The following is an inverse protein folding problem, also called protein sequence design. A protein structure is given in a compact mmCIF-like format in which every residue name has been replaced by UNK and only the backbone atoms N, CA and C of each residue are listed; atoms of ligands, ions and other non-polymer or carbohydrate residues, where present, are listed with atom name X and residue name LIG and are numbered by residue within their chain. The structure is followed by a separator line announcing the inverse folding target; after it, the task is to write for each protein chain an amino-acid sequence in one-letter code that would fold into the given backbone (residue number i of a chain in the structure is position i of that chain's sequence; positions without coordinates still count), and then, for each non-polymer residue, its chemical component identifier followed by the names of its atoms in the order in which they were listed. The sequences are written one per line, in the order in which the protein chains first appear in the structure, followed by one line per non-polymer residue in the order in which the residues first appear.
data_IF_881639941788
#
_entry.id   IF_881639941788
#
_cell.length_a   1.000
_cell.length_b   1.000
_cell.length_c   1.000
_cell.angle_alpha   90.00
_cell.angle_beta   90.00
_cell.angle_gamma   90.00
#
_symmetry.space_group_name_H-M   'P 1'
#
loop_
_entity.id
_entity.type
_entity.pdbx_description
1 polymer ?
#
# COMPACT_ATOMS: atom_id res chain seq x y z
N UNK A 1 -27.39 6.03 -25.18
CA UNK A 1 -26.68 7.11 -24.77
C UNK A 1 -25.13 7.44 -24.26
N UNK A 2 -24.68 8.60 -25.18
CA UNK A 2 -22.68 8.25 -25.12
C UNK A 2 -22.56 9.04 -23.32
N UNK A 3 -22.00 8.46 -22.33
CA UNK A 3 -22.15 9.14 -21.07
C UNK A 3 -20.96 10.27 -22.00
N UNK A 4 -21.21 11.24 -20.90
CA UNK A 4 -20.42 12.45 -21.22
C UNK A 4 -19.32 12.33 -20.87
N UNK A 5 -18.48 11.74 -20.65
CA UNK A 5 -17.64 11.21 -20.07
C UNK A 5 -16.35 12.82 -19.58
N UNK A 6 -16.10 12.93 -18.32
CA UNK A 6 -15.39 13.56 -17.79
C UNK A 6 -14.04 13.81 -17.97
N UNK A 7 -13.27 14.53 -19.19
CA UNK A 7 -11.83 14.34 -19.93
C UNK A 7 -11.19 14.16 -18.25
N UNK A 8 -11.29 15.21 -17.60
CA UNK A 8 -9.98 15.11 -16.30
C UNK A 8 -10.16 13.63 -15.30
N UNK A 9 -11.41 13.09 -15.23
CA UNK A 9 -11.21 11.27 -14.74
C UNK A 9 -10.99 10.80 -15.73
N UNK A 10 -11.20 10.73 -17.18
CA UNK A 10 -10.58 9.84 -18.02
C UNK A 10 -8.83 9.96 -18.16
N UNK A 11 -8.43 11.46 -17.58
CA UNK A 11 -7.12 11.82 -17.23
C UNK A 11 -6.32 11.25 -16.28
N UNK A 12 -7.08 11.13 -15.29
CA UNK A 12 -6.76 9.98 -13.83
C UNK A 12 -6.91 9.09 -14.16
N UNK A 13 -8.03 8.07 -14.57
CA UNK A 13 -8.14 6.55 -14.81
C UNK A 13 -7.30 6.48 -15.82
N UNK A 14 -6.65 6.93 -16.76
CA UNK A 14 -5.58 6.26 -17.44
C UNK A 14 -4.14 6.52 -16.82
N UNK A 15 -4.12 7.42 -15.86
CA UNK A 15 -2.61 7.56 -15.38
C UNK A 15 -3.00 6.53 -13.78
N UNK A 16 -3.94 6.16 -13.38
CA UNK A 16 -3.89 4.99 -12.64
C UNK A 16 -4.39 3.55 -13.23
N UNK A 17 -4.50 3.08 -14.18
CA UNK A 17 -4.67 1.78 -15.14
C UNK A 17 -4.24 1.77 -15.76
N UNK A 18 -3.56 2.74 -16.77
CA UNK A 18 -2.83 2.38 -18.13
C UNK A 18 -1.42 2.48 -17.66
N UNK A 19 -0.76 1.54 -17.58
CA UNK A 19 0.85 1.90 -17.54
C UNK A 19 1.48 2.32 -18.94
N UNK A 20 0.99 2.08 -20.44
CA UNK A 20 1.21 3.22 -21.28
C UNK A 20 0.31 3.91 -21.54
N UNK A 21 -0.62 5.04 -20.73
CA UNK A 21 -1.08 6.06 -20.71
C UNK A 21 0.03 7.21 -21.30
N UNK A 22 -0.09 8.31 -22.02
CA UNK A 22 0.31 9.26 -22.60
C UNK A 22 1.16 9.99 -20.98
N UNK A 23 0.42 10.14 -20.53
CA UNK A 23 0.56 10.41 -18.72
C UNK A 23 1.94 9.41 -17.87
N UNK A 24 2.72 8.30 -18.83
CA UNK A 24 3.59 7.67 -18.37
C UNK A 24 4.56 7.87 -19.62
N UNK A 25 4.21 8.57 -20.63
CA UNK A 25 5.56 8.65 -21.74
C UNK A 25 7.32 8.72 -21.07
N UNK A 26 6.85 9.38 -19.94
CA UNK A 26 8.80 9.17 -19.82
C UNK A 26 8.75 8.12 -18.86
N UNK A 27 8.21 7.23 -18.97
CA UNK A 27 8.42 5.61 -18.38
C UNK A 27 9.37 5.01 -19.45
N UNK A 28 9.36 5.17 -20.33
CA UNK A 28 10.14 4.66 -21.78
C UNK A 28 11.73 4.79 -21.56
N UNK A 29 12.00 6.45 -21.14
CA UNK A 29 13.11 7.21 -21.29
C UNK A 29 13.84 6.42 -20.08
N UNK A 30 13.27 6.51 -18.73
CA UNK A 30 13.48 6.65 -17.35
C UNK A 30 13.75 4.96 -17.11
N UNK A 31 13.14 4.19 -17.70
CA UNK A 31 13.61 2.26 -17.78
C UNK A 31 14.82 2.47 -17.78
N UNK A 32 15.62 3.54 -19.05
CA UNK A 32 17.23 2.65 -19.30
C UNK A 32 18.03 3.33 -17.99
N UNK A 33 17.41 4.35 -17.50
CA UNK A 33 18.62 4.70 -16.43
C UNK A 33 18.72 4.16 -15.10
N UNK A 34 20.14 3.24 -14.74
CA UNK A 34 20.17 2.89 -13.33
C UNK A 34 19.45 3.36 -12.00
N UNK A 35 19.17 2.96 -11.35
CA UNK A 35 19.47 3.22 -9.62
C UNK A 35 17.44 2.56 -9.36
N UNK A 36 17.51 2.73 -7.88
CA UNK A 36 16.35 2.13 -7.14
C UNK A 36 16.34 3.37 -5.62
N UNK A 37 15.27 3.43 -4.91
CA UNK A 37 13.99 3.31 -5.83
C UNK A 37 14.10 4.40 -6.72
N UNK A 38 12.66 3.76 -7.08
CA UNK A 38 11.97 4.59 -8.65
C UNK A 38 11.16 5.33 -8.19
N UNK A 39 10.36 6.18 -8.83
CA UNK A 39 8.99 7.14 -9.17
C UNK A 39 8.44 6.26 -9.18
N UNK A 40 7.32 5.30 -8.59
CA UNK A 40 6.09 5.15 -9.30
C UNK A 40 4.99 5.43 -10.31
N UNK A 41 5.17 7.05 -10.14
CA UNK A 41 4.69 7.57 -11.49
C UNK A 41 5.43 7.37 -13.02
N UNK A 42 6.76 7.95 -12.90
CA UNK A 42 7.54 8.44 -14.17
C UNK A 42 8.27 7.15 -14.34
N UNK A 43 8.89 6.50 -12.95
CA UNK A 43 10.15 5.14 -13.39
C UNK A 43 11.44 6.28 -13.01
N UNK A 44 11.47 7.56 -12.63
CA UNK A 44 12.99 8.36 -12.57
C UNK A 44 13.31 7.74 -11.33
N UNK A 45 14.72 7.68 -11.16
CA UNK A 45 15.40 7.07 -10.18
C UNK A 45 15.51 7.94 -9.13
N UNK A 46 15.42 7.19 -8.08
CA UNK A 46 14.67 8.52 -6.51
C UNK A 46 16.26 8.19 -5.55
N UNK A 47 17.19 6.96 -5.94
CA UNK A 47 18.87 6.99 -5.12
C UNK A 47 19.31 6.56 -6.25
N UNK A 48 20.70 6.45 -5.31
CA UNK A 48 21.60 6.05 -6.23
C UNK A 48 22.88 7.20 -6.54
N UNK A 49 24.24 6.92 -7.29
CA UNK A 49 25.51 8.12 -7.24
C UNK A 49 24.76 8.72 -8.22
N UNK A 50 24.52 8.31 -8.99
CA UNK A 50 23.80 8.76 -10.62
C UNK A 50 22.73 9.81 -10.13
N UNK A 51 21.57 9.50 -9.74
CA UNK A 51 20.70 10.55 -9.00
C UNK A 51 21.84 11.71 -8.32
N UNK A 52 22.14 11.47 -7.41
CA UNK A 52 23.34 12.59 -7.03
C UNK A 52 23.65 13.46 -7.57
N UNK A 53 24.29 12.98 -8.94
CA UNK A 53 24.63 13.97 -10.11
C UNK A 53 24.21 14.13 -11.04
N UNK A 54 22.79 13.84 -11.55
CA UNK A 54 22.18 14.09 -12.83
C UNK A 54 20.36 14.84 -12.15
N UNK A 55 20.38 14.93 -10.31
CA UNK A 55 19.21 15.69 -9.89
C UNK A 55 19.26 16.90 -10.30
N UNK A 56 20.26 17.69 -9.86
CA UNK A 56 20.30 19.02 -10.24
C UNK A 56 20.10 19.72 -11.75
N UNK A 57 20.21 18.63 -12.81
CA UNK A 57 20.32 18.86 -14.08
C UNK A 57 18.65 19.16 -14.71
N UNK A 58 18.29 17.77 -14.15
CA UNK A 58 16.86 17.37 -14.32
C UNK A 58 15.74 18.22 -13.31
N UNK A 59 16.29 18.69 -12.79
CA UNK A 59 15.18 19.15 -11.76
C UNK A 59 14.27 18.33 -10.83
N UNK A 60 14.74 17.07 -11.07
CA UNK A 60 13.92 15.94 -10.08
C UNK A 60 14.83 15.61 -8.69
N UNK A 61 13.83 15.81 -7.91
CA UNK A 61 14.17 14.82 -6.49
C UNK A 61 13.44 14.06 -5.88
N UNK A 62 13.72 13.35 -5.49
CA UNK A 62 12.73 12.41 -4.13
C UNK A 62 11.97 13.56 -3.23
N UNK A 63 10.16 12.86 -3.83
CA UNK A 63 9.18 13.98 -3.06
C UNK A 63 9.58 14.00 -1.46
N UNK A 64 9.02 15.37 -0.96
CA UNK A 64 9.24 15.43 0.52
C UNK A 64 8.08 14.57 1.30
N UNK A 65 6.77 14.52 0.78
CA UNK A 65 5.71 13.83 1.35
C UNK A 65 5.57 12.55 0.95
N UNK A 66 6.21 11.78 -0.15
CA UNK A 66 5.98 10.49 -0.59
C UNK A 66 7.13 10.08 -1.23
N UNK A 67 7.89 9.19 -0.55
CA UNK A 67 9.41 8.71 -0.77
C UNK A 67 9.20 7.68 -2.17
N UNK A 68 7.76 6.99 -2.25
CA UNK A 68 7.49 6.69 -3.77
C UNK A 68 7.27 7.52 -4.92
N UNK A 69 7.56 8.84 -4.73
CA UNK A 69 7.61 10.03 -6.16
C UNK A 69 8.76 11.10 -6.19
N UNK A 70 8.89 11.37 -7.40
CA UNK A 70 9.50 12.52 -7.31
C UNK A 70 8.97 13.99 -7.67
N UNK A 71 9.34 15.24 -6.77
CA UNK A 71 8.89 16.20 -6.40
C UNK A 71 7.88 16.42 -7.87
N UNK A 72 8.41 16.36 -9.04
CA UNK A 72 7.35 16.94 -10.33
C UNK A 72 6.23 15.88 -10.67
N UNK A 73 6.22 14.82 -10.34
CA UNK A 73 4.75 13.70 -10.38
C UNK A 73 4.31 14.28 -8.84
N UNK A 74 4.75 14.43 -8.05
CA UNK A 74 4.08 15.03 -6.91
C UNK A 74 3.49 16.16 -6.68
N UNK A 75 3.77 17.24 -7.67
CA UNK A 75 3.36 18.57 -7.52
C UNK A 75 1.83 18.25 -8.71
N UNK A 76 2.58 17.65 -10.25
CA UNK A 76 1.08 17.35 -11.02
C UNK A 76 -0.07 17.04 -10.36
N UNK A 77 0.04 15.51 -9.60
CA UNK A 77 -1.20 15.33 -8.95
C UNK A 77 -1.84 16.06 -7.58
N UNK A 78 -0.72 17.58 -7.08
CA UNK A 78 -0.94 18.25 -6.12
C UNK A 78 -2.26 19.25 -6.92
N UNK A 79 -1.66 19.46 -7.89
CA UNK A 79 -2.64 21.20 -9.14
C UNK A 79 -3.26 20.09 -10.06
N UNK A 80 -3.54 18.79 -9.97
CA UNK A 80 -4.80 18.56 -10.66
C UNK A 80 -5.92 17.75 -9.78
N UNK A 81 -6.34 19.08 -9.08
CA UNK A 81 -7.42 17.77 -7.89
C UNK A 81 -8.93 16.98 -8.51
N UNK A 82 -8.89 16.30 -8.28
CA UNK A 82 -9.86 14.86 -8.60
C UNK A 82 -9.54 13.30 -8.59
N UNK A 83 -10.04 12.44 -9.47
CA UNK A 83 -9.63 11.15 -9.03
C UNK A 83 -10.07 10.65 -10.18
N UNK A 84 -10.09 9.21 -10.24
CA UNK A 84 -11.23 8.09 -10.85
C UNK A 84 -11.58 7.07 -9.89
N UNK A 85 -12.77 6.31 -10.19
CA UNK A 85 -12.98 5.09 -9.88
C UNK A 85 -12.73 3.94 -10.45
N UNK A 86 -11.52 3.41 -9.67
CA UNK A 86 -10.48 2.51 -10.13
C UNK A 86 -10.82 1.26 -9.56
N UNK A 87 -10.56 0.04 -10.26
CA UNK A 87 -10.27 -1.52 -9.55
C UNK A 87 -9.02 -1.25 -8.89
N UNK A 88 -8.56 -1.45 -7.74
CA UNK A 88 -7.45 -1.27 -7.20
C UNK A 88 -6.90 -3.30 -5.70
N UNK A 89 -5.79 -3.12 -5.77
CA UNK A 89 -5.87 -3.65 -4.14
C UNK A 89 -5.56 -2.41 -2.97
N UNK A 90 -5.93 -2.93 -1.38
CA UNK A 90 -5.77 -2.03 -0.37
C UNK A 90 -4.83 -3.20 0.64
N UNK A 91 -3.90 -2.48 1.41
CA UNK A 91 -3.32 -3.49 2.61
C UNK A 91 -3.52 -2.63 3.48
N UNK A 92 -3.96 -2.95 4.75
CA UNK A 92 -3.84 -2.34 5.96
C UNK A 92 -3.13 -3.26 7.14
N UNK A 93 -2.22 -2.55 7.93
CA UNK A 93 -1.75 -3.51 9.15
C UNK A 93 -1.76 -2.80 10.16
N UNK A 94 -2.09 -3.02 11.21
CA UNK A 94 -2.78 -2.62 12.14
C UNK A 94 -2.07 -2.93 13.72
N UNK A 95 -1.47 -2.54 14.34
CA UNK A 95 -0.50 -2.82 15.72
C UNK A 95 -1.85 -3.54 16.48
N UNK A 96 -1.27 -4.72 16.95
CA UNK A 96 -2.13 -5.02 18.10
C UNK A 96 -1.45 -5.21 19.54
N UNK A 97 -2.71 -4.28 20.42
CA UNK A 97 -2.03 -4.04 21.50
C UNK A 97 -1.78 -2.71 21.95
N UNK A 98 -1.66 -1.91 20.54
CA UNK A 98 -0.52 -0.41 20.81
C UNK A 98 -1.43 0.53 21.99
N UNK A 99 -2.54 0.47 21.93
CA UNK A 99 -3.05 1.54 23.09
C UNK A 99 -2.18 1.16 24.38
N UNK A 100 -1.99 -0.54 24.95
CA UNK A 100 -1.75 -0.40 25.80
C UNK A 100 -0.43 -0.79 26.34
N UNK A 101 0.14 -0.63 25.32
CA UNK A 101 1.88 -0.43 24.36
C UNK A 101 2.24 1.46 25.05
N UNK A 102 1.29 1.72 23.99
CA UNK A 102 1.39 3.61 24.54
C UNK A 102 1.21 4.09 26.36
N UNK A 103 0.17 3.15 26.75
CA UNK A 103 -0.11 3.27 28.48
C UNK A 103 1.17 2.97 29.42
N UNK A 104 1.93 1.97 28.93
CA UNK A 104 3.23 1.33 29.43
C UNK A 104 4.18 1.73 29.32
N UNK A 105 4.71 1.97 27.96
CA UNK A 105 5.82 2.27 27.43
C UNK A 105 6.12 4.26 27.86
N UNK A 106 7.40 4.40 28.27
CA UNK A 106 7.41 5.83 27.85
C UNK A 106 7.49 6.56 26.09
N UNK A 107 6.54 7.81 26.12
CA UNK A 107 6.55 8.65 24.93
C UNK A 107 7.42 7.89 23.91
N UNK A 108 8.65 8.67 24.46
CA UNK A 108 10.09 8.20 23.42
C UNK A 108 10.35 6.98 22.55
N UNK A 109 10.04 5.53 23.78
CA UNK A 109 10.15 4.52 23.22
C UNK A 109 9.06 4.18 22.45
N UNK A 110 7.88 4.58 22.65
CA UNK A 110 6.94 4.49 21.96
C UNK A 110 7.06 4.70 20.57
N UNK A 111 7.22 5.72 20.20
CA UNK A 111 7.44 6.55 18.94
C UNK A 111 9.03 6.00 18.34
N UNK A 112 9.96 5.76 18.87
CA UNK A 112 11.18 4.83 18.35
C UNK A 112 10.49 3.34 17.87
N UNK A 113 9.70 2.70 18.60
CA UNK A 113 9.20 1.55 17.88
C UNK A 113 8.16 1.38 17.39
N UNK A 114 7.56 3.05 16.85
CA UNK A 114 6.49 3.21 15.81
C UNK A 114 7.44 3.50 14.44
N UNK A 115 8.43 4.34 14.82
CA UNK A 115 9.31 4.38 13.53
C UNK A 115 9.91 3.60 13.00
N UNK A 116 10.51 2.83 13.78
CA UNK A 116 10.92 0.82 13.12
C UNK A 116 10.02 0.78 12.62
N UNK A 117 8.77 0.54 12.95
CA UNK A 117 7.59 -0.27 12.23
C UNK A 117 7.40 0.87 10.58
N UNK A 118 7.23 1.83 10.93
CA UNK A 118 6.84 2.85 9.31
C UNK A 118 7.78 2.31 8.37
N UNK A 119 9.06 2.54 9.14
CA UNK A 119 10.53 2.23 8.09
C UNK A 119 10.65 1.47 7.65
N UNK A 120 10.12 0.02 8.86
CA UNK A 120 10.48 -1.28 7.99
C UNK A 120 9.32 -1.81 6.71
N UNK A 121 7.76 -1.28 7.51
CA UNK A 121 7.24 -1.42 6.38
C UNK A 121 7.08 -0.39 4.99
N UNK A 122 7.28 1.21 5.09
CA UNK A 122 7.53 1.60 3.62
C UNK A 122 8.68 1.19 3.55
N UNK A 123 10.03 0.33 3.27
CA UNK A 123 10.87 -0.63 2.90
C UNK A 123 9.93 -1.60 2.11
N UNK A 124 9.11 -2.20 2.43
CA UNK A 124 8.24 -3.17 2.04
C UNK A 124 7.48 -2.99 1.14
N UNK A 125 6.20 -1.78 1.05
CA UNK A 125 5.77 -1.08 0.46
C UNK A 125 5.76 -0.95 -1.06
N UNK A 126 7.42 0.04 -0.64
CA UNK A 126 7.53 0.44 -1.97
C UNK A 126 8.36 -0.57 -2.64
N UNK A 127 8.98 -1.98 -2.11
CA UNK A 127 9.84 -3.05 -2.64
C UNK A 127 9.14 -3.94 -3.33
N UNK A 128 7.51 -3.69 -3.09
CA UNK A 128 6.17 -4.55 -3.65
C UNK A 128 5.13 -3.54 -4.67
N UNK A 129 6.07 -2.85 -4.87
CA UNK A 129 5.18 -1.32 -5.87
C UNK A 129 3.70 -0.94 -5.53
N UNK A 130 3.81 -1.02 -4.32
CA UNK A 130 2.64 0.15 -3.56
C UNK A 130 2.62 1.40 -3.52
N UNK A 131 2.21 1.86 -3.38
CA UNK A 131 1.53 3.31 -2.69
C UNK A 131 1.87 3.69 -1.64
N UNK A 132 2.31 4.37 -0.55
CA UNK A 132 1.78 4.26 0.64
C UNK A 132 0.94 5.71 0.66
N UNK A 133 -0.05 5.39 1.11
CA UNK A 133 -1.30 6.48 1.53
C UNK A 133 -0.56 7.47 2.89
N UNK A 134 -0.80 6.58 3.79
CA UNK A 134 -0.13 7.38 4.78
C UNK A 134 -0.28 6.36 6.54
N UNK A 135 0.53 7.23 7.41
CA UNK A 135 0.61 6.36 8.51
C UNK A 135 -1.22 7.22 9.32
N UNK A 136 -1.75 6.03 10.27
CA UNK A 136 -3.14 6.85 11.23
C UNK A 136 -2.88 6.21 12.27
N UNK A 137 -2.15 7.05 13.05
CA UNK A 137 -2.55 6.15 14.58
C UNK A 137 -0.70 5.24 14.63
N UNK A 138 -1.22 3.82 14.67
CA UNK A 138 -0.40 2.82 14.46
C UNK A 138 -0.34 2.01 13.25
N UNK A 139 -1.52 2.34 12.24
CA UNK A 139 -2.00 1.99 11.29
C UNK A 139 -1.01 2.20 9.84
N UNK A 140 -0.40 1.30 9.32
CA UNK A 140 0.01 1.31 7.75
C UNK A 140 -1.19 1.28 6.67
N UNK A 141 -1.28 2.15 5.85
CA UNK A 141 -1.80 2.05 4.73
C UNK A 141 -0.96 2.27 3.45
N UNK A 142 -1.34 0.81 2.52
CA UNK A 142 -0.71 0.61 1.08
C UNK A 142 -1.63 0.47 -0.26
N UNK A 143 -1.57 1.24 -1.37
CA UNK A 143 -2.48 1.10 -2.59
C UNK A 143 -1.46 0.29 -3.28
N UNK A 144 -2.33 -0.27 -4.06
CA UNK A 144 -1.81 -1.26 -5.37
C UNK A 144 -2.56 -0.79 -6.63
N UNK A 145 -1.84 0.08 -7.33
CA UNK A 145 -2.08 0.03 -8.65
C UNK A 145 -2.19 -0.20 -10.04
N UNK A 146 -3.09 -0.76 -10.78
CA UNK A 146 -2.93 -1.42 -11.82
C UNK A 146 -1.77 -1.41 -12.60
N UNK A 147 -1.93 0.84 -12.94
CA UNK A 147 -0.54 1.31 -13.99
C UNK A 147 0.52 0.80 -12.95
N UNK A 148 0.83 0.96 -12.04
CA UNK A 148 2.38 0.56 -11.57
C UNK A 148 2.65 -1.01 -10.94
N UNK A 149 1.60 -1.86 -10.71
CA UNK A 149 1.90 -2.97 -10.66
C UNK A 149 0.77 -4.20 -11.00
N UNK A 150 0.78 -4.75 -12.08
CA UNK A 150 -0.32 -5.67 -13.12
C UNK A 150 -0.78 -6.82 -12.27
N UNK A 151 -0.36 -7.31 -11.30
CA UNK A 151 -0.83 -8.22 -10.63
C UNK A 151 -0.82 -7.56 -9.17
N UNK A 152 -1.66 -6.55 -9.12
CA UNK A 152 -2.04 -5.98 -7.79
C UNK A 152 -2.24 -6.40 -6.35
N UNK A 153 -3.11 -7.66 -7.06
CA UNK A 153 -3.65 -8.37 -5.85
C UNK A 153 -2.71 -9.23 -5.40
N UNK A 154 -1.64 -10.18 -6.36
CA UNK A 154 -0.70 -11.16 -5.94
C UNK A 154 0.70 -10.09 -5.02
N UNK A 155 0.82 -8.60 -5.57
CA UNK A 155 1.78 -7.94 -4.85
C UNK A 155 1.20 -7.52 -3.16
N UNK A 156 -0.06 -7.24 -2.92
CA UNK A 156 -0.37 -6.71 -1.29
C UNK A 156 -0.71 -8.01 -0.96
N UNK A 157 -0.97 -8.97 -1.41
CA UNK A 157 -0.36 -10.43 -0.07
C UNK A 157 0.94 -10.69 -0.23
N UNK A 158 1.69 -10.79 -1.04
CA UNK A 158 3.66 -11.16 -0.98
C UNK A 158 3.26 -9.42 -0.11
N UNK A 159 3.14 -8.19 0.19
CA UNK A 159 3.86 -7.08 1.19
C UNK A 159 2.75 -7.54 2.37
N UNK A 160 2.15 -8.15 2.55
CA UNK A 160 1.43 -8.31 4.05
C UNK A 160 2.28 -9.52 4.61
N UNK A 161 2.90 -10.97 3.53
CA UNK A 161 3.31 -11.88 4.41
C UNK A 161 5.25 -11.27 4.60
N UNK A 162 5.57 -10.41 3.94
CA UNK A 162 6.81 -9.24 4.27
C UNK A 162 6.99 -8.78 5.36
N UNK A 163 5.60 -8.06 5.46
CA UNK A 163 5.48 -7.15 6.71
C UNK A 163 5.73 -8.48 8.19
N UNK A 164 4.46 -9.45 7.64
CA UNK A 164 4.52 -10.02 9.12
C UNK A 164 5.96 -10.52 9.52
N UNK A 165 7.14 -11.09 8.34
CA UNK A 165 7.71 -11.79 8.58
C UNK A 165 9.23 -10.52 9.00
N UNK A 166 9.15 -9.29 8.75
CA UNK A 166 9.65 -8.45 9.17
C UNK A 166 9.84 -7.66 10.54
N UNK A 167 8.62 -7.96 10.93
CA UNK A 167 7.87 -7.96 12.44
C UNK A 167 8.17 -9.03 13.37
N UNK A 168 8.83 -10.47 13.09
CA UNK A 168 9.59 -11.08 13.58
C UNK A 168 8.46 -12.36 13.80
N UNK A 169 7.55 -11.75 13.06
CA UNK A 169 6.34 -13.29 12.67
C UNK A 169 7.25 -14.41 12.52
N UNK A 170 7.48 -15.59 12.68
CA UNK A 170 7.63 -17.04 12.22
C UNK A 170 9.07 -16.97 13.35
N UNK A 171 9.93 -16.08 13.94
CA UNK A 171 11.14 -16.07 14.51
C UNK A 171 11.36 -16.73 15.93
N UNK A 172 11.97 -17.29 16.34
CA UNK A 172 11.92 -18.21 17.75
C UNK A 172 11.85 -17.37 18.67
N UNK A 173 12.16 -15.58 18.74
CA UNK A 173 11.79 -14.89 19.83
C UNK A 173 10.39 -14.07 19.90
N UNK A 174 9.50 -14.60 18.97
CA UNK A 174 8.31 -14.10 18.63
C UNK A 174 8.51 -12.49 17.68
N UNK A 175 7.08 -11.91 17.44
CA UNK A 175 7.27 -10.96 16.89
C UNK A 175 7.97 -9.72 17.73
N UNK A 176 8.77 -9.15 17.62
CA UNK A 176 8.91 -7.69 17.98
C UNK A 176 8.44 -6.65 18.10
N UNK A 177 6.69 -6.36 17.37
CA UNK A 177 5.49 -5.66 16.80
C UNK A 177 4.51 -7.08 16.54
N UNK A 178 3.58 -7.30 17.53
CA UNK A 178 2.46 -8.06 16.99
C UNK A 178 1.59 -6.88 15.99
N UNK A 179 1.31 -7.42 14.85
CA UNK A 179 0.60 -6.66 14.21
C UNK A 179 -0.46 -7.90 13.06
N UNK A 180 -1.78 -7.19 13.15
CA UNK A 180 -2.92 -8.10 11.89
C UNK A 180 -3.03 -6.82 10.79
N UNK A 181 -3.23 -7.86 9.64
CA UNK A 181 -3.23 -7.33 8.59
C UNK A 181 -4.34 -7.65 7.48
N UNK A 182 -4.74 -6.40 6.78
CA UNK A 182 -6.27 -6.99 5.98
C UNK A 182 -5.66 -6.70 4.20
N UNK A 183 -6.18 -7.79 3.61
CA UNK A 183 -5.93 -7.21 2.11
C UNK A 183 -7.01 -7.67 1.50
N UNK A 184 -7.52 -6.57 0.53
CA UNK A 184 -8.79 -6.14 -0.25
C UNK A 184 -8.76 -5.60 -1.86
N UNK A 185 -9.46 -6.35 -2.62
CA UNK A 185 -9.37 -6.19 -3.58
C UNK A 185 -10.78 -5.60 -4.62
N UNK A 186 -11.27 -4.47 -5.00
CA UNK A 186 -12.52 -3.71 -5.46
C UNK A 186 -12.20 -2.32 -5.96
N UNK A 187 -13.40 -1.91 -6.47
CA UNK A 187 -13.12 -0.41 -7.12
C UNK A 187 -13.37 0.64 -5.38
N UNK A 188 -12.31 1.21 -5.64
CA UNK A 188 -12.62 2.48 -5.14
C UNK A 188 -12.45 3.89 -6.10
N UNK A 189 -12.25 5.56 -5.33
CA UNK A 189 -12.50 6.77 -5.58
C UNK A 189 -11.35 6.88 -5.33
N UNK A 190 -10.07 7.05 -6.45
CA UNK A 190 -8.66 7.23 -5.95
C UNK A 190 -8.19 8.50 -7.07
N UNK A 191 -7.43 9.31 -6.39
CA UNK A 191 -7.23 10.59 -6.55
C UNK A 191 -6.41 11.77 -6.01
N UNK A 192 -6.09 12.79 -6.07
CA UNK A 192 -5.89 13.99 -5.41
C UNK A 192 -7.04 14.44 -4.75
N UNK A 193 -7.36 14.24 -3.39
CA UNK A 193 -8.65 15.08 -2.77
C UNK A 193 -8.59 15.98 -1.67
N UNK A 194 -9.26 17.35 -1.52
CA UNK A 194 -8.45 18.35 -0.68
C UNK A 194 -8.30 19.31 -1.48
N UNK A 195 -8.13 20.46 -0.99
CA UNK A 195 -7.78 22.06 -1.37
C UNK A 195 -6.63 22.66 -1.94
N UNK A 196 -5.76 23.12 -2.54
CA UNK A 196 -4.69 23.76 -2.70
C UNK A 196 -3.50 23.15 -2.08
N UNK A 197 -3.09 23.45 -0.93
CA UNK A 197 -2.12 22.94 0.04
C UNK A 197 -2.44 21.93 0.84
N UNK A 198 -3.60 21.20 0.92
CA UNK A 198 -3.98 20.42 1.56
C UNK A 198 -4.78 19.06 1.38
N UNK A 199 -4.73 19.00 -0.25
CA UNK A 199 -4.16 18.02 -1.07
C UNK A 199 -3.87 16.64 -0.42
N UNK A 200 -4.06 15.67 -0.41
CA UNK A 200 -3.45 14.12 -0.44
C UNK A 200 -4.05 13.48 -1.67
N UNK A 201 -2.91 12.68 -2.04
CA UNK A 201 -3.15 11.13 -2.93
C UNK A 201 -3.79 10.05 -2.22
N UNK A 202 -5.29 9.92 -2.07
CA UNK A 202 -5.94 8.61 -1.48
C UNK A 202 -7.24 7.97 -2.62
N UNK A 203 -6.96 7.14 -1.70
CA UNK A 203 -8.48 6.10 -2.49
C UNK A 203 -9.97 6.11 -0.60
N UNK A 204 -10.81 6.42 -1.67
CA UNK A 204 -12.25 6.42 -0.98
C UNK A 204 -13.41 5.38 -1.75
N UNK A 205 -14.02 5.10 -0.43
CA UNK A 205 -15.32 4.34 -0.89
C UNK A 205 -15.21 2.59 -0.46
N UNK A 206 -16.45 2.22 -0.26
CA UNK A 206 -16.51 0.75 0.12
C UNK A 206 -15.15 0.16 0.92
N UNK A 207 -14.66 -0.08 -0.66
CA UNK A 207 -13.10 -1.43 -0.58
C UNK A 207 -12.40 -0.77 0.50
N UNK A 208 -12.38 1.05 0.55
CA UNK A 208 -11.28 0.86 1.49
C UNK A 208 -11.73 0.19 3.24
N UNK A 209 -13.08 0.66 3.55
CA UNK A 209 -13.32 0.58 4.44
C UNK A 209 -13.44 -0.82 4.92
N UNK A 210 -13.80 -1.82 3.67
CA UNK A 210 -13.75 -3.27 4.04
C UNK A 210 -12.50 -3.75 4.18
N UNK A 211 -11.45 -3.19 3.64
CA UNK A 211 -10.06 -3.34 3.59
C UNK A 211 -9.70 -2.87 5.26
N UNK A 212 -9.47 -1.89 5.72
CA UNK A 212 -9.52 -1.60 7.23
C UNK A 212 -10.10 -2.27 8.09
N UNK A 213 -11.39 -2.30 8.29
CA UNK A 213 -11.91 -3.31 8.76
C UNK A 213 -11.46 -5.03 8.41
N UNK A 214 -11.40 -5.45 7.74
CA UNK A 214 -10.51 -6.72 7.41
C UNK A 214 -9.22 -6.66 8.18
N UNK A 215 -8.52 -5.74 8.42
CA UNK A 215 -7.14 -5.47 9.02
C UNK A 215 -7.26 -5.27 10.73
N UNK A 216 -8.87 -4.56 11.35
CA UNK A 216 -9.18 -4.94 12.72
C UNK A 216 -9.55 -5.98 13.24
N UNK A 217 -10.23 -6.76 12.08
CA UNK A 217 -10.59 -8.11 12.30
C UNK A 217 -8.95 -9.14 12.71
N UNK A 218 -7.99 -9.39 12.25
CA UNK A 218 -6.91 -9.90 11.77
C UNK A 218 -6.09 -10.16 13.15
N UNK A 219 -6.12 -11.16 14.03
CA UNK A 219 -5.65 -11.00 14.88
C UNK A 219 -3.78 -10.58 14.74
N UNK A 220 -2.99 -11.28 15.97
CA UNK A 220 -2.05 -10.99 15.81
C UNK A 220 -1.01 -12.63 15.11
N UNK A 221 -0.14 -11.87 14.27
CA UNK A 221 0.54 -12.40 13.04
C UNK A 221 -0.41 -13.16 12.15
N UNK A 222 -1.34 -12.33 11.84
CA UNK A 222 -2.65 -12.94 10.62
C UNK A 222 -2.53 -12.31 9.73
N UNK A 223 -2.58 -12.84 8.76
CA UNK A 223 -2.83 -11.69 7.33
C UNK A 223 -4.47 -12.45 6.55
N UNK A 224 -5.66 -10.83 6.60
CA UNK A 224 -6.64 -12.01 6.31
C UNK A 224 -7.04 -11.16 4.99
N UNK A 225 -7.19 -11.95 3.51
CA UNK A 225 -7.17 -11.79 2.43
C UNK A 225 -8.26 -12.20 2.18
N UNK A 226 -9.29 -11.18 1.05
CA UNK A 226 -10.99 -11.42 0.99
C UNK A 226 -10.47 -12.02 0.02
N UNK A 227 -11.95 -13.16 0.01
CA UNK A 227 -11.97 -14.20 -1.69
C UNK A 227 -11.84 -13.96 -2.66
N UNK A 228 -12.20 -12.54 -3.21
CA UNK A 228 -11.88 -11.48 -4.16
C UNK A 228 -10.19 -11.22 -4.26
N UNK A 229 -9.73 -10.63 -3.41
CA UNK A 229 -8.49 -10.46 -3.72
C UNK A 229 -7.90 -12.03 -3.66
N UNK A 230 -7.93 -12.82 -3.19
CA UNK A 230 -6.93 -14.63 -3.23
C UNK A 230 -7.21 -14.78 -4.77
N UNK A 231 -8.34 -15.17 -5.25
CA UNK A 231 -8.43 -15.66 -6.26
C UNK A 231 -8.12 -14.82 -7.64
N UNK A 232 -7.93 -13.35 -7.36
CA UNK A 232 -7.73 -12.47 -8.19
C UNK A 232 -5.64 -12.58 -8.16
N UNK A 233 -5.20 -12.48 -7.01
CA UNK A 233 -3.83 -13.15 -6.99
C UNK A 233 -3.61 -14.14 -7.35
N UNK A 234 -3.85 -14.75 -8.37
CA UNK A 234 -3.96 -15.98 -8.90
C UNK A 234 -3.30 -17.57 -8.10
N UNK A 235 -2.77 -18.54 -8.63
CA UNK A 235 -2.21 -19.58 -7.77
C UNK A 235 -1.42 -19.47 -6.89
N UNK A 236 -1.62 -19.77 -5.53
CA UNK A 236 -0.76 -19.53 -4.69
C UNK A 236 -0.84 -21.03 -3.72
N UNK A 237 0.38 -21.62 -3.59
CA UNK A 237 0.63 -22.53 -2.39
C UNK A 237 1.07 -21.94 -1.42
N UNK A 238 0.36 -21.21 -0.57
CA UNK A 238 0.44 -20.81 0.88
C UNK A 238 -0.58 -21.23 2.09
N UNK A 239 -0.72 -22.31 3.11
CA UNK A 239 -1.31 -22.46 4.00
C UNK A 239 -2.14 -21.34 4.16
N UNK A 240 -3.46 -21.86 4.18
CA UNK A 240 -4.59 -21.28 4.57
C UNK A 240 -5.61 -21.64 5.17
N UNK A 241 -6.95 -21.01 5.80
CA UNK A 241 -7.96 -21.05 6.07
C UNK A 241 -8.99 -20.62 5.49
N UNK A 242 -10.22 -20.90 4.80
CA UNK A 242 -11.11 -20.53 4.87
C UNK A 242 -11.75 -19.73 6.51
N UNK A 243 -12.55 -18.81 5.83
CA UNK A 243 -13.65 -17.99 7.52
C UNK A 243 -14.24 -17.22 6.61
N UNK A 244 -15.39 -17.25 7.32
CA UNK A 244 -16.44 -15.93 6.85
C UNK A 244 -16.65 -14.76 8.17
N UNK A 245 -16.22 -13.80 7.58
CA UNK A 245 -16.53 -12.79 8.70
C UNK A 245 -17.55 -11.67 8.29
N UNK A 246 -18.08 -10.92 9.74
CA UNK A 246 -19.04 -10.49 9.79
C UNK A 246 -18.71 -8.98 9.99
N UNK A 247 -18.66 -8.36 9.01
CA UNK A 247 -18.14 -7.07 8.98
C UNK A 247 -18.76 -6.29 9.29
N UNK A 248 -19.09 -5.34 10.13
CA UNK A 248 -19.86 -4.11 10.87
C UNK A 248 -20.17 -3.28 9.44
N UNK A 249 -21.52 -3.02 9.80
CA UNK A 249 -22.26 -1.96 8.96
C UNK A 249 -21.98 -2.94 7.03
N UNK A 250 -21.96 -4.05 6.93
CA UNK A 250 -22.42 -4.94 5.78
C UNK A 250 -23.67 -5.40 6.08
N UNK A 251 -24.76 -6.03 5.71
CA UNK A 251 -25.24 -6.60 5.44
C UNK A 251 -25.17 -8.04 4.98
N UNK A 252 -24.07 -8.69 4.25
CA UNK A 252 -23.61 -9.76 3.66
C UNK A 252 -22.72 -10.32 4.82
N UNK A 253 -22.06 -11.40 4.98
CA UNK A 253 -20.87 -11.39 5.75
C UNK A 253 -19.68 -11.32 4.32
N UNK A 254 -18.08 -11.44 4.63
CA UNK A 254 -17.28 -11.69 3.49
C UNK A 254 -16.30 -13.01 3.72
N UNK A 255 -16.21 -13.73 2.65
CA UNK A 255 -15.47 -14.61 3.07
C UNK A 255 -13.63 -14.36 2.78
N UNK A 256 -13.36 -14.67 3.47
CA UNK A 256 -12.15 -14.36 3.31
C UNK A 256 -10.79 -15.85 3.57
N UNK A 257 -9.66 -15.61 3.34
CA UNK A 257 -8.49 -17.02 3.99
C UNK A 257 -7.53 -16.16 4.75
N UNK A 258 -7.48 -16.87 5.91
CA UNK A 258 -6.62 -16.37 6.71
C UNK A 258 -5.18 -17.22 6.90
N UNK A 259 -4.16 -16.42 6.68
CA UNK A 259 -3.04 -16.89 6.43
C UNK A 259 -2.34 -16.46 7.68
N UNK A 260 -1.30 -17.54 7.95
CA UNK A 260 -0.26 -16.94 9.13
C UNK A 260 1.15 -17.80 9.05
N UNK A 261 1.82 -16.92 9.76
CA UNK A 261 3.25 -17.24 9.39
C UNK A 261 3.45 -18.00 10.72
N UNK A 262 3.40 -19.32 10.70
CA UNK A 262 3.58 -20.22 11.65
C UNK A 262 5.05 -20.32 12.24
N UNK A 263 5.40 -20.20 13.24
CA UNK A 263 6.57 -20.45 13.87
C UNK A 263 6.60 -21.53 13.87
N UNK A 264 8.04 -22.08 13.42
CA UNK A 264 9.40 -22.93 13.92
C UNK A 264 8.15 -23.75 15.11
N UNK A 265 7.84 -24.21 15.14
CA UNK A 265 7.46 -25.37 16.26
C UNK A 265 8.78 -25.36 17.07
N UNK A 266 9.00 -24.88 18.72
CA UNK A 266 10.02 -25.73 19.18
C UNK A 266 10.11 -27.02 19.44
N UNK A 267 10.30 -27.70 18.63
CA UNK A 267 10.64 -29.35 18.71
C UNK A 267 10.48 -30.02 17.23
N UNK A 268 11.27 -29.90 16.39
CA UNK A 268 11.51 -31.37 15.48
C UNK A 268 13.21 -31.38 15.56
#
# INVERSE_FOLDING_TARGET
MASDKNPHEEMWRGLLTDPQSPLHADRMQFKLLPGSPRCKTCLFPLGGVLMSALSSKWGRKPSRKNPSFCNLCEEFIRTNPGGAEIDLSLLFADVRGSTSMAERMMPAEFASLMNRFFKSGSDILIGCDALIDKFVGDELIGLFLPAIVAGHPAAAVEAGRRLLSATGHGEPGGPWLPIGIGVHSGTAYVGSVGDGLVADFTAMGDAVNVAARLASQAGPGELLVTEAAWTRAGPRHLPNSERTLELRGRASPIEVRALRIDGISPGS
#
